data_IF_356653796174
#
_entry.id   IF_356653796174
#
_cell.length_a   1.000
_cell.length_b   1.000
_cell.length_c   1.000
_cell.angle_alpha   90.00
_cell.angle_beta   90.00
_cell.angle_gamma   90.00
#
_symmetry.space_group_name_H-M   'P 1'
#
loop_
_entity.id
_entity.type
_entity.pdbx_description
1 polymer ?
#
# COMPACT_ATOMS: atom_id res chain seq x y z
N UNK A 1 -90.03 -48.21 -13.87
CA UNK A 1 -89.52 -46.73 -13.81
C UNK A 1 -88.25 -46.60 -12.87
N UNK A 2 -87.31 -47.50 -13.08
CA UNK A 2 -86.06 -47.21 -11.71
C UNK A 2 -85.11 -48.01 -11.84
N UNK A 3 -84.61 -48.22 -13.52
CA UNK A 3 -83.28 -48.69 -13.83
C UNK A 3 -82.15 -48.11 -14.60
N UNK A 4 -82.91 -46.82 -14.96
CA UNK A 4 -81.96 -45.78 -15.90
C UNK A 4 -81.46 -45.06 -14.96
N UNK A 5 -81.72 -44.40 -13.97
CA UNK A 5 -81.51 -43.75 -13.35
C UNK A 5 -79.75 -43.87 -12.29
N UNK A 6 -79.88 -45.43 -12.08
CA UNK A 6 -78.49 -46.08 -11.48
C UNK A 6 -76.81 -45.95 -11.80
N UNK A 7 -77.46 -45.97 -13.52
CA UNK A 7 -76.24 -46.14 -14.99
C UNK A 7 -75.68 -44.92 -14.72
N UNK A 8 -76.62 -43.28 -14.61
CA UNK A 8 -76.42 -42.31 -15.88
C UNK A 8 -75.25 -41.73 -14.50
N UNK A 9 -75.50 -41.75 -12.72
CA UNK A 9 -74.80 -41.53 -12.25
C UNK A 9 -73.68 -42.46 -11.44
N UNK A 10 -73.24 -43.80 -12.09
CA UNK A 10 -71.98 -44.31 -11.82
C UNK A 10 -71.87 -44.04 -13.27
N UNK A 11 -71.79 -44.05 -14.27
CA UNK A 11 -70.81 -42.80 -15.76
C UNK A 11 -70.41 -41.42 -15.15
N UNK A 12 -71.24 -40.31 -14.26
CA UNK A 12 -70.65 -39.50 -13.69
C UNK A 12 -69.65 -39.34 -12.75
N UNK A 13 -69.84 -40.23 -11.60
CA UNK A 13 -69.02 -40.60 -11.05
C UNK A 13 -67.16 -41.08 -11.30
N UNK A 14 -67.80 -42.23 -12.41
CA UNK A 14 -66.19 -42.47 -13.07
C UNK A 14 -65.74 -41.45 -14.14
N UNK A 15 -66.38 -40.67 -14.65
CA UNK A 15 -65.81 -39.35 -15.25
C UNK A 15 -65.38 -38.61 -14.65
N UNK A 16 -66.08 -38.46 -13.32
CA UNK A 16 -65.16 -37.39 -12.52
C UNK A 16 -63.84 -37.56 -11.74
N UNK A 17 -63.85 -39.43 -11.30
CA UNK A 17 -62.98 -39.91 -10.89
C UNK A 17 -61.33 -39.65 -12.40
N UNK A 18 -61.68 -40.10 -13.44
CA UNK A 18 -60.92 -40.13 -14.47
C UNK A 18 -60.19 -38.95 -14.55
N UNK A 19 -60.91 -37.87 -14.40
CA UNK A 19 -60.93 -36.49 -14.51
C UNK A 19 -59.87 -35.57 -13.68
N UNK A 20 -60.31 -35.82 -12.50
CA UNK A 20 -59.29 -35.82 -11.05
C UNK A 20 -57.89 -37.11 -10.74
N UNK A 21 -58.03 -38.04 -11.61
CA UNK A 21 -56.57 -38.72 -11.93
C UNK A 21 -56.11 -38.15 -12.63
N UNK A 22 -56.29 -37.70 -14.14
CA UNK A 22 -55.58 -36.59 -15.18
C UNK A 22 -54.99 -35.21 -14.77
N UNK A 23 -55.83 -35.12 -13.74
CA UNK A 23 -55.14 -33.22 -12.88
C UNK A 23 -54.40 -33.43 -12.08
N UNK A 24 -54.42 -34.62 -10.97
CA UNK A 24 -53.32 -35.06 -10.22
C UNK A 24 -52.13 -35.60 -10.79
N UNK A 25 -51.61 -36.27 -11.78
CA UNK A 25 -51.05 -36.89 -12.56
C UNK A 25 -50.41 -35.56 -13.71
N UNK A 26 -51.38 -34.56 -13.79
CA UNK A 26 -50.67 -33.41 -14.39
C UNK A 26 -50.06 -32.31 -13.42
N UNK A 27 -50.02 -32.34 -12.39
CA UNK A 27 -49.62 -31.59 -11.05
C UNK A 27 -48.88 -32.42 -10.95
N UNK A 28 -48.64 -33.93 -10.29
CA UNK A 28 -47.58 -34.77 -9.95
C UNK A 28 -46.53 -34.72 -11.17
N UNK A 29 -46.75 -34.73 -13.00
CA UNK A 29 -45.62 -34.41 -13.67
C UNK A 29 -45.07 -33.29 -13.35
N UNK A 30 -46.26 -31.97 -13.56
CA UNK A 30 -45.70 -30.56 -13.16
C UNK A 30 -44.64 -30.47 -11.71
N UNK A 31 -44.57 -30.86 -11.08
CA UNK A 31 -43.96 -30.83 -9.82
C UNK A 31 -42.37 -31.95 -9.79
N UNK A 32 -42.63 -32.83 -10.49
CA UNK A 32 -41.56 -33.59 -10.90
C UNK A 32 -40.57 -33.02 -11.79
N UNK A 33 -41.54 -32.18 -12.77
CA UNK A 33 -40.15 -30.92 -13.52
C UNK A 33 -39.97 -30.12 -13.15
N UNK A 34 -40.28 -29.13 -12.37
CA UNK A 34 -40.24 -28.55 -11.45
C UNK A 34 -38.94 -28.89 -10.28
N UNK A 35 -38.67 -30.10 -9.95
CA UNK A 35 -37.80 -30.50 -9.21
C UNK A 35 -36.65 -30.82 -10.11
N UNK A 36 -36.74 -31.05 -11.36
CA UNK A 36 -35.59 -31.35 -11.97
C UNK A 36 -35.07 -30.09 -12.86
N UNK A 37 -35.66 -29.41 -12.86
CA UNK A 37 -35.42 -27.55 -13.11
C UNK A 37 -34.51 -26.93 -11.97
N UNK A 38 -34.83 -27.70 -10.37
CA UNK A 38 -34.13 -27.09 -9.28
C UNK A 38 -32.66 -27.96 -9.16
N UNK A 39 -32.16 -28.85 -9.82
CA UNK A 39 -30.98 -28.91 -9.41
C UNK A 39 -29.67 -28.14 -9.58
N UNK A 40 -29.14 -27.51 -8.39
CA UNK A 40 -28.24 -26.87 -8.51
C UNK A 40 -27.20 -27.27 -9.35
N UNK A 41 -27.12 -26.23 -10.49
CA UNK A 41 -25.46 -26.36 -10.89
C UNK A 41 -24.61 -25.81 -10.27
N UNK A 42 -23.94 -26.92 -9.66
CA UNK A 42 -22.64 -26.76 -8.63
C UNK A 42 -21.51 -26.30 -10.35
N UNK A 43 -21.63 -25.02 -9.97
CA UNK A 43 -20.71 -24.23 -10.75
C UNK A 43 -19.46 -25.66 -10.82
N UNK A 44 -18.98 -26.00 -11.91
CA UNK A 44 -17.84 -26.94 -11.84
C UNK A 44 -16.76 -25.48 -11.66
N UNK A 45 -16.06 -25.92 -10.50
CA UNK A 45 -14.61 -24.55 -10.57
C UNK A 45 -13.95 -25.11 -11.37
N UNK A 46 -13.83 -23.94 -12.23
CA UNK A 46 -13.39 -24.14 -13.49
C UNK A 46 -11.60 -24.36 -12.48
N UNK A 47 -11.23 -25.45 -13.21
CA UNK A 47 -9.74 -25.37 -12.55
C UNK A 47 -8.98 -24.19 -13.56
N UNK A 48 -9.23 -24.41 -13.97
CA UNK A 48 -8.49 -22.97 -15.38
C UNK A 48 -8.39 -21.82 -14.75
N UNK A 49 -8.77 -21.23 -14.08
CA UNK A 49 -8.96 -20.00 -13.18
C UNK A 49 -8.47 -19.93 -11.95
N UNK A 50 -7.95 -20.40 -11.15
CA UNK A 50 -7.46 -21.08 -10.03
C UNK A 50 -6.19 -20.51 -10.15
N UNK A 51 -5.47 -19.14 -9.56
CA UNK A 51 -4.06 -18.90 -9.78
C UNK A 51 -3.19 -19.44 -8.30
N UNK A 52 -2.04 -19.97 -9.02
CA UNK A 52 -1.22 -19.83 -7.58
C UNK A 52 -0.66 -18.85 -7.32
N UNK A 53 -0.35 -18.22 -6.09
CA UNK A 53 0.31 -17.08 -5.94
C UNK A 53 1.42 -17.28 -4.87
N UNK A 54 2.53 -16.83 -5.21
CA UNK A 54 3.71 -17.23 -3.97
C UNK A 54 3.52 -15.56 -2.71
N UNK A 55 3.32 -16.62 -1.90
CA UNK A 55 3.24 -15.22 -0.74
C UNK A 55 4.59 -15.37 0.76
N UNK A 56 5.56 -14.68 0.87
CA UNK A 56 6.71 -14.66 1.98
C UNK A 56 5.87 -13.61 2.75
N UNK A 57 6.79 -13.60 3.73
CA UNK A 57 6.66 -12.97 5.04
C UNK A 57 7.24 -11.42 4.43
N UNK A 58 6.08 -10.29 4.36
CA UNK A 58 6.37 -8.97 4.24
C UNK A 58 5.07 -8.16 4.37
N UNK A 59 5.26 -6.71 4.11
CA UNK A 59 4.43 -6.00 4.25
C UNK A 59 3.56 -5.98 3.13
N UNK A 60 3.95 -5.87 1.86
CA UNK A 60 2.66 -6.34 0.83
C UNK A 60 1.62 -7.45 1.28
N UNK A 61 1.72 -8.46 2.03
CA UNK A 61 0.60 -9.49 1.86
C UNK A 61 1.02 -10.06 3.62
N UNK A 62 0.60 -9.51 4.66
CA UNK A 62 0.19 -9.90 5.93
C UNK A 62 -0.77 -10.98 6.14
N UNK A 63 -0.38 -12.22 7.08
CA UNK A 63 -1.74 -12.93 8.00
C UNK A 63 -1.87 -12.41 9.01
N UNK A 64 -2.91 -12.31 9.41
CA UNK A 64 -3.28 -12.04 11.36
C UNK A 64 -3.28 -13.72 11.69
N UNK A 65 -3.25 -13.24 13.13
CA UNK A 65 -3.68 -14.99 13.45
C UNK A 65 -4.46 -15.77 13.37
N UNK A 66 -6.01 -15.07 12.64
CA UNK A 66 -7.43 -15.77 12.72
C UNK A 66 -6.72 -16.63 11.22
N UNK A 67 -5.80 -15.88 10.25
CA UNK A 67 -5.45 -16.86 9.01
C UNK A 67 -6.32 -15.96 7.86
N UNK A 68 -6.94 -14.89 8.16
CA UNK A 68 -7.00 -13.57 7.52
C UNK A 68 -5.74 -12.83 6.61
N UNK A 69 -5.74 -12.36 5.38
CA UNK A 69 -4.76 -11.56 4.58
C UNK A 69 -5.38 -10.40 4.45
N UNK A 70 -4.61 -9.41 4.31
CA UNK A 70 -4.39 -8.44 3.99
C UNK A 70 -3.31 -7.45 3.15
N UNK A 71 -3.11 -6.17 3.48
CA UNK A 71 -1.56 -5.73 2.44
C UNK A 71 -1.78 -5.23 1.45
N UNK A 72 -0.68 -4.04 0.65
CA UNK A 72 -1.04 -3.48 -0.36
C UNK A 72 -1.28 -4.89 -1.85
N UNK A 73 -0.31 -5.56 -1.60
CA UNK A 73 -0.18 -7.24 -2.70
C UNK A 73 -1.74 -7.57 -2.70
N UNK A 74 -1.99 -7.73 -1.62
CA UNK A 74 -3.47 -8.88 -1.24
C UNK A 74 -4.68 -8.00 -1.77
N UNK A 75 -4.82 -6.99 -1.74
CA UNK A 75 -5.88 -5.87 -2.11
C UNK A 75 -5.68 -5.62 -3.70
N UNK A 76 -4.49 -5.55 -4.04
CA UNK A 76 -4.26 -5.34 -5.39
C UNK A 76 -5.01 -6.72 -6.61
N UNK A 77 -4.15 -7.78 -5.90
CA UNK A 77 -4.82 -9.30 -6.57
C UNK A 77 -6.50 -9.39 -6.58
N UNK A 78 -6.77 -8.97 -5.46
CA UNK A 78 -8.36 -9.04 -5.26
C UNK A 78 -8.97 -8.30 -6.06
N UNK A 79 -8.16 -6.78 -6.10
CA UNK A 79 -9.45 -6.17 -7.40
C UNK A 79 -8.72 -6.70 -9.30
N UNK A 80 -7.85 -7.15 -9.53
CA UNK A 80 -7.15 -8.00 -10.25
C UNK A 80 -8.36 -9.39 -10.57
N UNK A 81 -8.46 -9.95 -9.16
CA UNK A 81 -9.11 -11.44 -9.47
C UNK A 81 -10.94 -10.87 -10.15
N UNK A 82 -11.34 -9.48 -9.65
CA UNK A 82 -12.54 -9.25 -10.21
C UNK A 82 -12.31 -8.89 -11.26
N UNK A 83 -11.67 -8.27 -12.33
CA UNK A 83 -11.62 -7.61 -13.92
C UNK A 83 -11.15 -9.29 -14.32
N UNK A 84 -10.28 -10.42 -13.87
CA UNK A 84 -10.08 -11.50 -14.44
C UNK A 84 -10.76 -12.78 -13.91
N UNK A 85 -11.75 -12.37 -13.44
CA UNK A 85 -12.42 -13.62 -12.76
C UNK A 85 -11.36 -14.55 -12.08
N UNK A 86 -10.57 -14.35 -11.46
CA UNK A 86 -9.41 -15.60 -11.21
C UNK A 86 -9.90 -15.88 -9.49
N UNK A 87 -9.57 -16.82 -8.84
CA UNK A 87 -10.06 -17.17 -7.62
C UNK A 87 -8.03 -17.50 -7.25
N UNK A 88 -7.70 -17.51 -5.76
CA UNK A 88 -6.16 -17.59 -5.56
C UNK A 88 -6.06 -18.55 -5.03
N UNK A 89 -4.87 -19.19 -4.66
CA UNK A 89 -4.54 -20.44 -3.45
C UNK A 89 -3.15 -19.76 -3.83
N UNK A 90 -2.83 -19.28 -2.17
CA UNK A 90 -1.67 -18.86 -1.65
C UNK A 90 -0.97 -19.52 -1.50
N UNK A 91 0.44 -19.84 -1.47
CA UNK A 91 1.43 -20.79 -1.25
C UNK A 91 2.61 -19.94 -0.74
N UNK A 92 3.07 -20.61 0.51
CA UNK A 92 3.87 -19.83 2.34
C UNK A 92 4.68 -20.10 1.42
N UNK A 93 5.92 -19.39 1.44
CA UNK A 93 7.69 -19.87 1.28
C UNK A 93 8.08 -18.84 2.07
N UNK A 94 9.95 -19.22 1.84
CA UNK A 94 10.17 -17.94 1.91
C UNK A 94 10.93 -17.15 0.68
N UNK A 95 11.40 -15.92 0.57
CA UNK A 95 11.90 -15.23 -0.39
C UNK A 95 12.38 -16.30 -1.54
N UNK A 96 13.93 -16.51 -1.24
CA UNK A 96 14.29 -17.23 -2.24
C UNK A 96 13.69 -18.66 -2.95
N UNK A 97 12.96 -19.35 -2.13
CA UNK A 97 11.90 -20.10 -2.56
C UNK A 97 10.95 -20.33 -3.26
N UNK A 98 10.58 -18.81 -3.62
CA UNK A 98 9.28 -18.64 -4.13
C UNK A 98 9.43 -18.27 -5.27
N UNK A 99 10.95 -18.01 -5.97
CA UNK A 99 11.41 -17.26 -6.63
C UNK A 99 11.71 -18.88 -7.83
N UNK A 100 12.65 -19.92 -7.14
CA UNK A 100 12.38 -21.36 -7.80
C UNK A 100 11.17 -21.52 -7.99
N UNK A 101 10.12 -21.70 -7.41
CA UNK A 101 8.62 -22.01 -7.01
C UNK A 101 7.74 -21.00 -8.39
N UNK A 102 8.57 -20.23 -8.25
CA UNK A 102 7.88 -19.55 -9.98
C UNK A 102 9.15 -19.82 -10.95
N UNK A 103 9.57 -20.03 -11.04
CA UNK A 103 10.74 -20.94 -12.11
C UNK A 103 10.29 -21.96 -12.77
N UNK A 104 9.93 -22.90 -11.28
CA UNK A 104 9.56 -24.28 -11.89
C UNK A 104 7.94 -24.61 -12.32
N UNK A 105 7.35 -23.26 -12.33
CA UNK A 105 5.74 -23.56 -11.70
C UNK A 105 4.80 -23.87 -10.86
N UNK A 106 5.75 -24.30 -9.80
CA UNK A 106 4.99 -24.52 -8.78
C UNK A 106 3.61 -23.30 -8.39
N UNK A 107 4.35 -21.96 -8.16
CA UNK A 107 3.72 -20.93 -8.28
C UNK A 107 3.15 -20.39 -9.92
N UNK A 108 2.43 -19.33 -9.72
CA UNK A 108 2.04 -18.71 -10.94
C UNK A 108 2.43 -17.16 -11.42
N UNK A 109 2.32 -16.69 -10.43
CA UNK A 109 2.42 -15.22 -9.95
C UNK A 109 3.39 -15.06 -8.46
N UNK A 110 3.72 -13.78 -8.63
CA UNK A 110 5.02 -13.46 -7.13
C UNK A 110 4.60 -12.07 -7.07
N UNK A 111 4.13 -11.22 -6.39
CA UNK A 111 3.84 -9.71 -6.05
C UNK A 111 5.54 -8.71 -5.73
N UNK A 112 5.51 -7.61 -6.09
CA UNK A 112 6.04 -7.18 -5.07
C UNK A 112 7.92 -7.78 -5.15
N UNK A 113 8.36 -7.61 -7.16
CA UNK A 113 9.34 -7.52 -7.32
C UNK A 113 9.94 -6.81 -8.33
N UNK A 114 11.12 -6.40 -7.85
CA UNK A 114 11.89 -5.30 -8.57
C UNK A 114 12.79 -5.91 -9.70
N UNK A 115 12.03 -4.95 -10.85
CA UNK A 115 12.69 -5.55 -12.11
C UNK A 115 14.55 -5.38 -12.65
N UNK A 116 15.00 -6.81 -12.65
CA UNK A 116 16.39 -6.74 -13.11
C UNK A 116 16.61 -7.50 -14.26
N UNK A 117 17.85 -7.09 -15.25
CA UNK A 117 17.63 -7.65 -16.41
C UNK A 117 18.10 -9.44 -16.08
N UNK A 118 18.66 -9.80 -15.26
CA UNK A 118 18.99 -11.07 -14.97
C UNK A 118 17.83 -11.95 -14.65
N UNK A 119 16.73 -11.48 -13.56
CA UNK A 119 15.39 -11.81 -13.14
C UNK A 119 14.42 -12.20 -14.78
N UNK A 120 14.61 -11.27 -15.91
CA UNK A 120 13.70 -11.36 -16.89
C UNK A 120 14.43 -12.15 -17.41
N UNK A 121 15.10 -12.72 -17.29
CA UNK A 121 16.04 -13.98 -18.38
C UNK A 121 14.93 -15.38 -17.88
N UNK A 122 14.24 -15.55 -16.75
CA UNK A 122 13.72 -16.57 -15.98
C UNK A 122 12.61 -16.55 -15.38
N UNK A 123 11.47 -14.83 -15.66
CA UNK A 123 10.29 -14.75 -15.57
C UNK A 123 9.85 -13.75 -16.16
N UNK A 124 8.57 -13.51 -16.34
CA UNK A 124 7.74 -12.74 -17.22
C UNK A 124 7.44 -11.67 -16.14
N UNK A 125 7.54 -10.27 -16.62
CA UNK A 125 7.50 -9.06 -15.61
C UNK A 125 5.31 -8.28 -16.07
N UNK A 126 4.95 -7.60 -15.16
CA UNK A 126 3.63 -7.22 -15.42
C UNK A 126 4.51 -5.64 -16.33
N UNK A 127 3.35 -5.21 -17.72
CA UNK A 127 3.82 -4.24 -18.73
C UNK A 127 3.46 -3.18 -17.57
N UNK A 128 3.08 -2.73 -16.96
CA UNK A 128 3.31 -1.39 -15.40
C UNK A 128 4.09 -2.05 -14.62
N UNK A 129 4.39 -1.62 -13.29
CA UNK A 129 4.23 -1.44 -12.27
C UNK A 129 3.06 -1.68 -11.45
N UNK A 130 3.51 -2.15 -10.41
CA UNK A 130 2.37 -2.40 -9.18
C UNK A 130 2.60 -1.34 -8.09
N UNK A 131 3.63 -0.88 -8.07
CA UNK A 131 4.05 0.61 -7.33
C UNK A 131 5.59 0.64 -6.81
N UNK A 132 5.75 1.20 -6.04
CA UNK A 132 7.10 1.61 -5.57
C UNK A 132 7.69 0.96 -4.59
N UNK A 133 8.76 0.81 -4.12
CA UNK A 133 9.55 0.82 -3.21
C UNK A 133 10.61 1.99 -2.80
N UNK A 134 10.33 2.33 -1.53
CA UNK A 134 11.27 3.41 -1.21
C UNK A 134 12.73 2.96 -0.10
N UNK A 135 13.61 2.92 -0.32
CA UNK A 135 14.55 2.27 0.58
C UNK A 135 15.57 3.61 1.43
N UNK A 136 15.12 3.07 2.94
CA UNK A 136 15.88 3.99 3.80
C UNK A 136 17.36 3.26 4.02
N UNK A 137 18.59 4.25 4.73
CA UNK A 137 19.38 3.53 5.86
C UNK A 137 18.68 3.58 7.33
N UNK A 138 18.61 2.67 8.00
CA UNK A 138 17.79 2.26 9.26
C UNK A 138 19.32 2.32 10.46
N UNK A 139 18.71 2.80 11.68
CA UNK A 139 20.25 2.20 12.50
C UNK A 139 19.19 2.10 14.22
N UNK A 140 19.79 2.24 15.30
CA UNK A 140 19.22 2.00 16.55
C UNK A 140 19.18 3.44 16.83
N UNK A 141 17.33 3.64 17.30
CA UNK A 141 17.20 4.55 17.81
C UNK A 141 17.82 5.80 18.70
N UNK A 142 18.94 4.87 19.66
CA UNK A 142 19.80 5.72 20.31
C UNK A 142 21.06 5.98 19.57
N UNK A 143 21.45 5.61 18.75
CA UNK A 143 22.71 5.68 17.44
C UNK A 143 22.48 7.53 16.98
N UNK A 144 23.21 8.40 17.65
CA UNK A 144 23.51 9.59 17.32
C UNK A 144 24.21 10.48 16.39
N UNK A 145 25.04 9.20 16.29
CA UNK A 145 26.79 9.60 15.32
C UNK A 145 26.03 9.43 13.78
N UNK A 146 25.21 9.08 13.57
CA UNK A 146 24.21 8.93 12.25
C UNK A 146 23.43 10.09 11.68
N UNK A 147 23.83 10.89 10.83
CA UNK A 147 22.60 11.68 11.10
C UNK A 147 22.40 12.23 9.14
N UNK A 148 21.13 12.44 8.93
CA UNK A 148 21.00 12.70 7.57
C UNK A 148 21.58 14.19 6.82
N UNK A 149 21.38 15.01 7.92
CA UNK A 149 22.57 16.23 7.65
C UNK A 149 23.75 16.38 7.77
N UNK A 150 24.49 14.99 7.87
CA UNK A 150 25.70 15.50 7.95
C UNK A 150 26.05 13.89 6.75
N UNK A 151 25.87 14.27 5.83
CA UNK A 151 26.62 12.94 4.88
C UNK A 151 27.76 12.13 5.15
N UNK A 152 28.70 12.68 5.69
CA UNK A 152 30.26 12.39 6.20
C UNK A 152 30.24 11.32 7.20
N UNK A 153 29.01 11.66 8.38
CA UNK A 153 29.06 10.79 9.07
C UNK A 153 28.63 9.06 8.53
N UNK A 154 28.72 9.03 7.13
CA UNK A 154 28.70 7.62 7.19
C UNK A 154 29.88 6.97 6.62
N UNK A 155 30.84 7.46 6.05
CA UNK A 155 31.94 7.41 5.45
C UNK A 155 32.46 6.32 6.12
N UNK A 156 33.10 5.26 5.90
CA UNK A 156 33.81 3.92 6.07
C UNK A 156 32.95 3.03 7.35
N UNK A 157 31.86 3.49 7.38
CA UNK A 157 30.59 2.40 8.28
C UNK A 157 30.03 1.52 7.66
N UNK A 158 30.05 0.66 8.31
CA UNK A 158 29.39 -0.66 8.35
C UNK A 158 27.93 -0.82 8.33
N UNK A 159 27.38 -1.39 6.94
CA UNK A 159 26.04 -1.25 6.68
C UNK A 159 25.61 -2.60 6.44
N UNK A 160 24.54 -3.12 6.35
CA UNK A 160 24.11 -4.16 6.80
C UNK A 160 23.14 -4.57 5.09
N UNK A 161 23.47 -4.82 4.50
CA UNK A 161 23.01 -5.18 3.07
C UNK A 161 21.95 -6.54 2.65
N UNK A 162 20.87 -6.84 2.54
CA UNK A 162 20.22 -8.31 2.37
C UNK A 162 20.78 -8.78 1.58
N UNK A 163 21.23 -10.19 1.63
CA UNK A 163 21.71 -10.88 0.82
C UNK A 163 20.65 -11.25 -0.77
N UNK A 164 21.37 -11.61 -1.75
CA UNK A 164 20.51 -11.54 -2.69
C UNK A 164 19.29 -10.79 -3.00
N UNK A 165 19.34 -9.96 -2.75
CA UNK A 165 18.09 -8.52 -2.74
C UNK A 165 19.12 -7.42 -3.32
N UNK A 166 18.47 -6.29 -3.42
CA UNK A 166 18.65 -4.97 -4.24
C UNK A 166 19.36 -3.55 -3.54
N UNK A 167 18.99 -4.28 -1.98
CA UNK A 167 19.81 -2.87 -1.29
C UNK A 167 21.48 -2.95 -1.34
N UNK A 168 22.22 -3.83 -2.38
CA UNK A 168 23.33 -3.88 -1.91
C UNK A 168 23.75 -2.89 -3.39
N UNK A 169 22.73 -2.66 -4.25
CA UNK A 169 22.68 -1.92 -5.99
C UNK A 169 22.27 -0.61 -5.13
N UNK A 170 21.19 -0.39 -4.49
CA UNK A 170 20.77 0.72 -4.27
C UNK A 170 21.71 1.42 -3.50
N UNK A 171 22.53 0.58 -2.60
CA UNK A 171 23.48 1.62 -1.78
C UNK A 171 24.72 1.80 -2.28
N UNK A 172 24.86 1.30 -3.71
CA UNK A 172 25.70 1.41 -4.24
C UNK A 172 25.64 2.91 -4.89
N UNK A 173 24.42 2.89 -5.60
CA UNK A 173 24.20 4.13 -6.30
C UNK A 173 24.01 5.18 -5.52
N UNK A 174 23.37 4.96 -4.26
CA UNK A 174 23.42 6.08 -2.50
C UNK A 174 25.27 6.53 -2.82
N UNK A 175 25.61 5.44 -2.51
CA UNK A 175 26.91 5.78 -2.55
C UNK A 175 28.15 6.54 -3.80
N UNK A 176 27.55 6.29 -4.97
CA UNK A 176 28.35 6.77 -5.96
C UNK A 176 27.78 8.16 -6.23
N UNK A 177 26.70 8.21 -6.36
CA UNK A 177 25.82 9.70 -5.76
C UNK A 177 26.32 11.05 -5.04
N UNK A 178 26.86 10.58 -3.72
CA UNK A 178 27.23 11.30 -3.15
C UNK A 178 28.73 10.90 -2.72
N UNK A 179 29.50 10.12 -3.46
CA UNK A 179 31.25 10.17 -3.24
C UNK A 179 31.46 9.74 -1.98
N UNK A 180 30.28 8.49 -1.26
CA UNK A 180 30.99 8.01 -0.39
C UNK A 180 31.45 6.56 -0.54
N UNK A 181 32.50 6.39 0.58
CA UNK A 181 32.60 4.60 0.70
C UNK A 181 32.33 4.17 2.03
N UNK A 182 31.55 3.35 1.90
CA UNK A 182 31.06 2.41 3.38
C UNK A 182 31.69 0.98 3.17
N UNK A 183 31.49 -0.07 4.31
CA UNK A 183 31.63 -1.22 4.57
C UNK A 183 30.30 -1.99 4.25
N UNK A 184 30.28 -2.81 3.35
CA UNK A 184 29.01 -3.76 2.87
C UNK A 184 29.13 -4.96 4.20
N UNK A 185 28.39 -5.41 4.77
CA UNK A 185 27.95 -6.34 5.97
C UNK A 185 27.09 -6.90 4.73
N UNK A 186 26.90 -8.26 4.41
CA UNK A 186 25.90 -9.16 4.19
C UNK A 186 25.36 -9.82 5.13
N UNK A 187 23.66 -9.60 5.30
CA UNK A 187 22.64 -10.08 6.71
C UNK A 187 21.72 -11.24 5.17
N UNK A 188 21.11 -12.27 6.47
CA UNK A 188 20.11 -12.84 5.51
C UNK A 188 18.43 -12.93 5.91
N UNK A 189 18.59 -12.41 7.08
CA UNK A 189 17.12 -11.97 7.39
C UNK A 189 17.02 -10.71 9.23
N UNK A 190 16.00 -10.10 9.28
CA UNK A 190 15.80 -9.22 10.28
C UNK A 190 16.44 -9.68 11.48
N UNK A 191 16.84 -11.16 12.11
CA UNK A 191 17.09 -11.41 13.13
C UNK A 191 18.80 -11.19 13.25
N UNK A 192 18.84 -11.25 11.89
CA UNK A 192 20.75 -11.00 11.79
C UNK A 192 21.15 -9.96 11.92
N UNK A 193 20.22 -9.13 11.60
CA UNK A 193 20.21 -7.75 11.35
C UNK A 193 20.20 -7.02 12.91
N UNK A 194 19.45 -7.51 13.41
CA UNK A 194 19.12 -6.99 14.73
C UNK A 194 20.64 -7.57 15.69
N UNK A 195 20.71 -8.83 15.71
CA UNK A 195 21.56 -8.89 16.56
C UNK A 195 23.08 -8.46 16.13
N UNK A 196 23.44 -8.65 14.74
CA UNK A 196 24.69 -7.55 14.33
C UNK A 196 24.62 -5.91 14.99
N UNK A 197 23.33 -5.30 15.19
CA UNK A 197 23.60 -3.99 15.31
C UNK A 197 23.79 -3.99 16.92
N UNK A 198 23.44 -4.86 17.89
CA UNK A 198 23.11 -5.08 19.21
C UNK A 198 24.71 -4.89 19.76
N UNK A 199 25.73 -5.96 18.48
CA UNK A 199 26.88 -6.15 19.08
C UNK A 199 27.85 -5.00 18.14
N UNK A 200 27.22 -3.99 17.51
CA UNK A 200 28.02 -3.18 16.76
C UNK A 200 29.29 -3.49 15.71
N UNK A 201 28.62 -5.08 15.41
CA UNK A 201 29.03 -5.33 14.13
C UNK A 201 28.85 -4.11 12.42
N UNK A 202 27.31 -3.80 12.65
CA UNK A 202 26.69 -3.06 11.83
C UNK A 202 26.88 -1.83 12.61
N UNK A 203 26.80 -0.47 12.06
CA UNK A 203 26.45 0.88 12.16
C UNK A 203 25.02 1.03 11.98
N UNK A 204 24.62 0.52 10.98
CA UNK A 204 22.90 0.57 10.02
C UNK A 204 22.67 -0.14 9.25
N UNK A 205 21.82 -0.36 8.24
CA UNK A 205 21.46 -1.16 7.41
C UNK A 205 20.50 -0.56 6.58
N UNK A 206 20.49 -1.25 5.26
CA UNK A 206 18.97 -1.03 4.02
C UNK A 206 18.51 -1.85 4.05
N UNK A 207 17.11 -1.11 4.54
CA UNK A 207 15.54 -1.89 4.00
C UNK A 207 15.00 -1.03 3.44
N UNK A 208 13.53 -1.67 3.11
CA UNK A 208 12.36 -0.68 2.46
C UNK A 208 11.98 -0.16 3.67
N UNK A 209 10.57 0.69 3.31
CA UNK A 209 10.04 1.27 4.72
C UNK A 209 9.08 0.22 4.89
N UNK A 210 9.23 -0.18 6.07
CA UNK A 210 8.12 -1.07 6.53
C UNK A 210 7.66 -0.98 8.25
N UNK A 211 6.68 -1.30 8.74
CA UNK A 211 6.08 -0.84 10.11
C UNK A 211 7.06 -1.63 11.08
N UNK A 212 7.17 -3.13 10.77
CA UNK A 212 8.04 -3.44 12.11
C UNK A 212 9.30 -2.40 12.57
N UNK A 213 9.90 -1.86 11.85
CA UNK A 213 11.07 -1.20 12.09
C UNK A 213 10.69 -0.27 13.47
N UNK A 214 9.74 -0.11 13.29
CA UNK A 214 8.92 1.20 14.61
C UNK A 214 8.64 0.39 15.92
N UNK A 215 8.52 -0.74 15.86
CA UNK A 215 7.94 -1.85 17.27
C UNK A 215 9.39 -1.77 17.27
N UNK A 216 10.34 -1.82 16.97
CA UNK A 216 11.76 -2.54 17.19
C UNK A 216 12.92 -1.52 18.10
N UNK A 217 12.40 -0.12 18.10
CA UNK A 217 13.42 0.85 18.35
C UNK A 217 14.63 1.15 17.19
N UNK A 218 14.21 0.76 15.93
CA UNK A 218 14.84 1.10 14.75
C UNK A 218 13.87 2.59 14.10
N UNK A 219 15.10 3.59 13.49
CA UNK A 219 14.87 4.87 13.38
C UNK A 219 15.30 4.78 11.82
N UNK A 220 14.92 5.26 10.60
CA UNK A 220 15.45 4.94 9.73
C UNK A 220 15.94 6.63 9.56
N UNK A 221 17.22 6.94 8.75
CA UNK A 221 17.83 8.37 9.05
C UNK A 221 17.83 8.83 7.75
N UNK A 222 17.82 8.12 6.13
CA UNK A 222 18.13 8.64 5.23
C UNK A 222 17.28 8.26 4.33
N UNK A 223 16.32 8.55 3.50
CA UNK A 223 15.85 8.04 2.22
C UNK A 223 17.16 8.07 1.29
N UNK A 224 17.76 6.44 0.22
CA UNK A 224 18.96 6.56 -0.40
C UNK A 224 18.01 6.21 -1.98
N UNK A 225 16.98 5.60 -1.82
CA UNK A 225 16.78 5.20 -3.42
C UNK A 225 14.97 5.07 -3.33
N UNK A 226 14.52 4.90 -4.37
CA UNK A 226 13.58 4.13 -4.65
C UNK A 226 13.73 3.60 -6.20
N UNK A 227 12.43 2.19 -6.27
CA UNK A 227 12.59 1.24 -7.29
C UNK A 227 11.06 0.93 -7.45
N UNK A 228 10.84 0.74 -8.78
CA UNK A 228 9.54 0.32 -9.06
C UNK A 228 9.46 -1.11 -8.87
N UNK A 229 8.11 -1.59 -8.37
CA UNK A 229 8.14 -3.13 -8.10
C UNK A 229 6.64 -3.73 -9.26
N UNK A 230 6.95 -4.74 -9.11
CA UNK A 230 6.44 -5.55 -10.68
C UNK A 230 5.62 -6.91 -9.92
N UNK A 231 4.34 -7.60 -10.51
CA UNK A 231 3.98 -8.85 -10.33
C UNK A 231 4.88 -9.61 -11.62
N UNK A 232 5.91 -10.52 -10.90
CA UNK A 232 6.46 -11.47 -11.52
C UNK A 232 5.50 -12.70 -11.76
N UNK A 233 5.44 -13.24 -13.15
CA UNK A 233 4.61 -14.18 -13.87
C UNK A 233 5.79 -15.44 -14.31
N UNK A 234 4.75 -16.43 -13.80
CA UNK A 234 5.68 -18.18 -14.56
C UNK A 234 5.92 -17.77 -16.08
N UNK A 235 7.14 -18.46 -17.08
CA UNK A 235 7.48 -17.96 -17.86
C UNK A 235 6.60 -18.39 -19.24
N UNK A 236 6.19 -20.14 -18.40
CA UNK A 236 5.32 -20.62 -19.24
C UNK A 236 4.10 -20.38 -18.94
N UNK A 237 3.62 -19.02 -18.66
CA UNK A 237 2.05 -18.65 -18.60
C UNK A 237 2.09 -17.02 -19.00
N UNK A 238 2.06 -17.30 -19.79
CA UNK A 238 1.65 -15.92 -21.04
C UNK A 238 0.50 -15.58 -20.93
N UNK A 239 -0.28 -16.44 -21.28
CA UNK A 239 -1.79 -16.36 -20.44
C UNK A 239 -2.63 -15.73 -19.09
N UNK A 240 -1.62 -15.84 -18.28
CA UNK A 240 -1.45 -14.63 -16.78
C UNK A 240 -1.17 -13.68 -17.17
N UNK A 241 0.14 -13.38 -17.58
CA UNK A 241 0.67 -12.06 -18.38
C UNK A 241 -0.78 -11.48 -18.66
N UNK A 242 -0.80 -11.75 -19.51
CA UNK A 242 -2.04 -10.92 -20.93
C UNK A 242 -3.09 -10.18 -19.71
N UNK A 243 -3.61 -11.50 -19.42
CA UNK A 243 -5.20 -11.00 -18.72
C UNK A 243 -4.53 -10.41 -17.01
N UNK A 244 -3.57 -10.18 -16.48
CA UNK A 244 -2.99 -9.64 -15.53
C UNK A 244 -3.02 -7.74 -15.67
N UNK A 245 -1.88 -7.84 -17.34
CA UNK A 245 -1.98 -6.58 -17.47
C UNK A 245 -3.04 -6.14 -18.28
N UNK A 246 -3.90 -6.85 -18.66
CA UNK A 246 -5.38 -5.96 -19.23
C UNK A 246 -5.92 -5.35 -17.77
N UNK A 247 -6.15 -6.40 -16.79
CA UNK A 247 -6.80 -5.95 -15.43
C UNK A 247 -6.15 -4.76 -14.97
N UNK A 248 -4.86 -4.63 -15.13
CA UNK A 248 -4.01 -3.85 -13.94
C UNK A 248 -4.22 -2.47 -15.36
N UNK A 249 -4.54 -2.42 -16.41
CA UNK A 249 -5.10 -1.24 -17.23
C UNK A 249 -6.31 -0.88 -16.86
N UNK A 250 -7.24 -1.89 -16.68
CA UNK A 250 -8.40 -1.01 -16.32
C UNK A 250 -8.74 -0.70 -15.23
N UNK A 251 -7.83 -1.03 -14.18
CA UNK A 251 -7.68 -0.43 -12.58
C UNK A 251 -7.56 0.65 -12.74
N UNK A 252 -6.48 1.34 -13.62
CA UNK A 252 -5.62 2.35 -13.22
C UNK A 252 -6.66 3.20 -14.71
N UNK A 253 -7.66 2.62 -15.53
CA UNK A 253 -8.13 3.78 -16.24
C UNK A 253 -9.37 4.05 -15.39
N UNK A 254 -10.08 3.15 -14.57
CA UNK A 254 -11.11 3.37 -13.69
C UNK A 254 -10.85 4.35 -12.00
N UNK A 255 -9.76 4.18 -11.78
CA UNK A 255 -8.81 4.94 -10.79
C UNK A 255 -7.51 5.26 -11.39
N UNK A 256 -7.38 6.49 -11.92
CA UNK A 256 -5.41 6.73 -12.04
C UNK A 256 -4.85 6.89 -10.72
N UNK A 257 -5.01 6.94 -9.85
CA UNK A 257 -4.73 6.93 -8.01
C UNK A 257 -4.69 6.00 -7.61
N UNK A 258 -5.30 4.67 -8.14
CA UNK A 258 -5.32 3.65 -7.33
C UNK A 258 -3.86 3.07 -6.48
N UNK A 259 -2.82 3.41 -6.99
CA UNK A 259 -1.94 2.66 -6.43
C UNK A 259 -1.45 3.51 -5.39
N UNK A 260 -1.64 4.86 -5.70
CA UNK A 260 -1.41 6.19 -4.60
C UNK A 260 -2.12 5.90 -3.21
N UNK A 261 -3.40 5.35 -3.67
CA UNK A 261 -4.56 5.16 -2.35
C UNK A 261 -4.12 3.83 -2.26
N UNK A 262 -3.34 2.56 -2.62
CA UNK A 262 -3.24 1.73 -1.92
C UNK A 262 -2.01 2.10 -1.18
N UNK A 263 -1.04 2.92 -1.60
CA UNK A 263 0.24 3.23 -1.01
C UNK A 263 -0.13 3.86 0.49
N UNK A 264 -0.58 4.69 0.20
CA UNK A 264 -1.41 5.88 1.77
C UNK A 264 -2.11 4.57 2.82
N UNK A 265 -3.03 3.87 2.31
CA UNK A 265 -3.53 2.76 3.01
C UNK A 265 -2.80 1.88 3.98
N UNK A 266 -1.69 1.42 3.28
CA UNK A 266 -0.85 0.07 3.50
C UNK A 266 0.82 0.53 4.20
N UNK A 267 1.30 1.86 3.56
CA UNK A 267 2.72 1.56 3.47
C UNK A 267 2.88 3.43 3.71
N UNK A 268 1.83 4.72 3.75
CA UNK A 268 2.44 5.85 3.95
C UNK A 268 2.29 6.32 5.67
N UNK A 269 1.38 5.29 5.72
CA UNK A 269 0.74 5.57 7.74
C UNK A 269 2.31 5.94 8.46
N UNK A 270 3.85 4.94 7.74
CA UNK A 270 4.68 4.79 8.77
C UNK A 270 5.90 5.82 8.26
N UNK A 271 5.45 7.10 7.37
CA UNK A 271 6.21 7.73 6.90
C UNK A 271 6.34 9.19 8.05
N UNK A 272 5.12 9.06 8.81
CA UNK A 272 4.88 10.04 10.28
C UNK A 272 5.61 9.59 11.13
N UNK A 273 6.31 8.20 11.26
CA UNK A 273 7.10 8.15 12.09
C UNK A 273 8.68 8.21 12.22
N UNK A 274 9.31 8.84 11.39
CA UNK A 274 10.66 9.25 11.12
C UNK A 274 11.03 10.35 11.74
N UNK A 275 10.59 10.74 12.66
CA UNK A 275 11.22 11.77 13.46
C UNK A 275 12.49 11.46 14.39
N UNK A 276 13.56 12.25 14.37
CA UNK A 276 14.83 11.66 15.34
C UNK A 276 13.98 12.05 16.66
N UNK A 277 15.07 11.31 17.33
CA UNK A 277 14.81 11.92 19.04
C UNK A 277 14.73 13.16 19.03
N UNK A 278 15.65 13.78 18.51
CA UNK A 278 15.60 15.43 18.97
C UNK A 278 14.67 16.53 18.10
N UNK A 279 13.91 15.74 17.16
CA UNK A 279 13.07 16.15 16.64
C UNK A 279 11.36 15.74 17.17
N UNK A 280 11.39 14.83 17.87
CA UNK A 280 10.29 14.16 19.15
C UNK A 280 10.23 15.15 20.26
N UNK A 281 11.82 15.30 20.95
CA UNK A 281 11.86 16.20 21.85
C UNK A 281 12.13 17.70 21.27
N UNK A 282 12.08 18.36 20.35
CA UNK A 282 11.87 19.82 20.08
C UNK A 282 9.97 19.60 20.20
N UNK A 283 9.41 19.18 19.37
CA UNK A 283 8.11 19.17 18.90
C UNK A 283 7.32 19.16 20.56
N UNK A 284 8.00 18.07 21.65
CA UNK A 284 7.40 17.91 22.85
C UNK A 284 7.23 19.28 23.47
N UNK A 285 8.61 20.00 23.35
CA UNK A 285 9.34 21.20 24.27
C UNK A 285 8.44 22.38 23.58
N UNK A 286 8.32 22.72 22.48
CA UNK A 286 8.22 24.12 21.77
C UNK A 286 6.47 23.95 21.68
N UNK A 287 5.66 23.05 21.89
CA UNK A 287 3.96 23.77 22.25
C UNK A 287 3.49 23.41 20.31
N UNK A 288 2.55 24.38 20.34
CA UNK A 288 1.89 24.16 18.94
C UNK A 288 2.69 24.70 18.02
N UNK A 289 2.64 24.49 17.12
CA UNK A 289 3.87 25.28 15.61
C UNK A 289 2.77 26.24 15.35
N UNK A 290 3.62 27.39 14.96
CA UNK A 290 2.73 29.07 14.64
C UNK A 290 2.80 28.98 13.38
N UNK A 291 2.00 28.83 12.45
CA UNK A 291 1.62 29.04 11.02
C UNK A 291 0.86 30.47 10.34
N UNK A 292 1.86 30.95 10.27
CA UNK A 292 1.70 31.70 9.29
C UNK A 292 0.67 31.76 8.02
N UNK A 293 -0.25 32.79 7.99
CA UNK A 293 -1.04 32.83 6.22
C UNK A 293 -1.20 33.80 6.03
N UNK A 294 -1.93 34.36 4.34
CA UNK A 294 -2.29 35.55 4.13
C UNK A 294 -4.05 35.59 4.32
N UNK A 295 -4.76 36.79 4.99
CA UNK A 295 -6.35 36.64 4.79
C UNK A 295 -7.22 36.35 3.63
N UNK A 296 -6.29 36.65 2.56
CA UNK A 296 -6.85 36.37 1.39
C UNK A 296 -5.71 36.38 0.08
N UNK A 297 -5.52 34.84 0.20
CA UNK A 297 -4.87 34.43 -1.53
C UNK A 297 -5.45 33.37 -1.81
N UNK A 298 -6.77 33.40 -2.77
CA UNK A 298 -7.50 32.77 -3.86
C UNK A 298 -8.08 31.71 -2.72
N UNK A 299 -7.16 30.35 -3.98
CA UNK A 299 -7.96 28.95 -2.82
C UNK A 299 -7.04 28.79 -1.85
N UNK A 300 -6.07 29.29 -1.63
CA UNK A 300 -4.85 28.74 -0.36
C UNK A 300 -5.46 29.08 0.73
N UNK A 301 -5.31 30.78 1.06
CA UNK A 301 -6.23 30.60 1.93
C UNK A 301 -7.38 31.89 1.71
N UNK A 302 -8.39 31.56 2.70
CA UNK A 302 -9.53 32.70 2.31
C UNK A 302 -10.13 33.12 3.81
N UNK A 303 -10.07 34.24 4.48
CA UNK A 303 -11.07 34.00 5.51
C UNK A 303 -12.09 34.89 5.41
N UNK A 304 -13.06 34.24 5.80
CA UNK A 304 -14.93 34.83 5.58
C UNK A 304 -14.86 36.08 6.33
N UNK A 305 -15.02 37.39 5.83
CA UNK A 305 -15.05 38.66 6.94
C UNK A 305 -16.61 38.77 8.06
N UNK A 306 -17.04 38.01 7.42
CA UNK A 306 -18.47 37.86 8.46
C UNK A 306 -18.25 36.93 9.43
N UNK A 307 -17.82 35.87 8.95
CA UNK A 307 -18.15 34.64 10.30
C UNK A 307 -16.09 34.75 10.85
N UNK A 308 -15.02 35.25 9.88
CA UNK A 308 -13.88 34.64 10.80
C UNK A 308 -13.14 33.42 10.86
N UNK A 309 -13.98 32.86 9.74
CA UNK A 309 -13.70 31.46 9.14
C UNK A 309 -13.01 31.26 7.79
N UNK A 310 -11.90 30.64 8.62
CA UNK A 310 -10.68 30.49 7.67
C UNK A 310 -11.57 29.06 6.93
N UNK A 311 -10.70 29.28 5.48
CA UNK A 311 -10.89 28.05 4.42
C UNK A 311 -9.79 28.08 3.59
N UNK A 312 -10.28 27.01 2.55
CA UNK A 312 -8.97 26.76 1.71
C UNK A 312 -7.92 26.03 1.97
N UNK A 313 -6.86 25.55 0.58
CA UNK A 313 -6.04 23.98 1.08
C UNK A 313 -5.63 24.65 2.36
N UNK A 314 -5.13 25.28 3.04
CA UNK A 314 -4.51 25.33 4.06
C UNK A 314 -5.11 24.75 5.44
N UNK A 315 -6.80 24.89 5.33
CA UNK A 315 -7.64 23.83 6.02
C UNK A 315 -6.99 22.65 6.05
N UNK A 316 -7.26 22.03 4.83
CA UNK A 316 -6.90 20.86 4.44
C UNK A 316 -5.80 19.95 4.55
N UNK A 317 -4.63 21.07 4.67
CA UNK A 317 -3.45 20.37 5.19
C UNK A 317 -2.45 20.37 6.25
N UNK A 318 -3.26 21.40 6.79
CA UNK A 318 -3.24 21.18 8.96
C UNK A 318 -4.10 20.11 9.40
N UNK A 319 -5.23 19.62 8.82
CA UNK A 319 -6.07 18.76 9.43
C UNK A 319 -5.51 17.37 9.21
N UNK A 320 -5.00 17.10 7.74
CA UNK A 320 -4.03 16.52 7.70
C UNK A 320 -2.82 16.40 8.10
N UNK A 321 -2.07 17.41 8.55
CA UNK A 321 -0.66 17.14 9.73
C UNK A 321 -1.02 17.33 11.03
N UNK A 322 -1.77 17.61 11.36
CA UNK A 322 -2.30 17.49 13.15
C UNK A 322 -2.23 15.98 13.35
N UNK A 323 -2.44 14.90 12.22
CA UNK A 323 -2.36 13.49 12.78
C UNK A 323 -1.44 12.52 11.90
N UNK A 324 -0.64 13.05 10.92
CA UNK A 324 0.51 12.39 10.30
C UNK A 324 1.15 11.75 11.36
N UNK A 325 1.61 12.11 12.74
CA UNK A 325 2.45 11.46 13.59
C UNK A 325 2.30 10.31 14.37
N UNK A 326 2.47 9.26 14.14
CA UNK A 326 1.88 7.99 15.15
C UNK A 326 2.43 8.62 16.47
N UNK A 327 1.35 8.54 17.04
CA UNK A 327 1.93 8.46 18.71
C UNK A 327 1.63 10.26 19.07
N UNK A 328 1.86 11.16 18.27
CA UNK A 328 2.09 12.12 18.72
C UNK A 328 0.75 13.25 17.87
N UNK A 329 0.10 14.17 18.30
CA UNK A 329 -0.24 15.03 17.43
C UNK A 329 0.09 16.21 17.81
N UNK A 330 0.74 17.09 16.28
CA UNK A 330 1.19 18.22 16.16
C UNK A 330 -0.09 19.15 16.55
N UNK A 331 0.22 19.96 17.29
CA UNK A 331 -0.74 21.56 17.14
C UNK A 331 -0.11 22.33 16.73
N UNK A 332 -1.27 23.67 16.24
CA UNK A 332 -1.04 24.11 15.04
C UNK A 332 -1.39 25.50 15.78
N UNK A 333 -0.99 26.24 15.94
CA UNK A 333 -1.82 28.17 15.81
C UNK A 333 -1.87 28.78 14.33
N UNK A 334 -2.60 29.05 13.86
CA UNK A 334 -3.12 29.43 12.45
C UNK A 334 -2.81 31.47 12.89
N UNK A 335 -2.14 31.81 12.25
CA UNK A 335 -2.20 33.00 12.31
C UNK A 335 -2.22 34.22 11.41
N UNK A 336 -3.05 34.73 10.39
CA UNK A 336 -3.91 35.52 9.84
C UNK A 336 -3.16 36.86 9.25
N UNK A 337 -2.26 37.51 7.98
CA UNK A 337 -1.64 38.61 7.99
C UNK A 337 -2.36 38.94 6.52
N UNK A 338 -2.60 40.43 6.74
CA UNK A 338 -3.07 41.07 5.43
C UNK A 338 -2.45 41.52 4.16
N UNK A 339 -0.79 41.34 4.48
CA UNK A 339 0.18 41.66 3.60
C UNK A 339 1.33 40.28 3.57
N UNK A 340 1.74 40.24 2.80
CA UNK A 340 3.16 39.61 2.34
C UNK A 340 4.23 39.99 3.14
N UNK A 341 4.28 41.44 3.23
CA UNK A 341 5.41 41.75 4.03
C UNK A 341 5.23 41.78 5.58
N UNK A 342 3.69 41.60 6.06
CA UNK A 342 3.90 41.99 7.63
C UNK A 342 3.56 40.10 7.32
N UNK A 343 3.45 39.48 7.04
CA UNK A 343 3.91 37.76 7.27
C UNK A 343 5.13 37.67 7.18
N UNK A 344 6.09 38.04 6.24
CA UNK A 344 7.62 37.86 6.09
C UNK A 344 8.35 38.54 7.50
N UNK A 345 7.59 39.43 7.97
CA UNK A 345 8.31 40.29 9.04
C UNK A 345 7.78 39.58 10.21
N UNK A 346 6.77 39.02 10.45
CA UNK A 346 6.17 38.32 11.40
C UNK A 346 7.48 36.80 11.73
N UNK A 347 7.87 35.98 10.85
CA UNK A 347 8.37 35.19 10.30
C UNK A 347 10.10 35.46 11.16
N UNK A 348 10.70 36.78 10.32
CA UNK A 348 11.37 37.04 10.75
C UNK A 348 11.89 37.41 12.28
N UNK A 349 10.52 38.40 13.19
CA UNK A 349 10.46 38.19 13.86
C UNK A 349 10.20 37.05 15.39
N UNK A 350 10.19 35.98 14.72
CA UNK A 350 10.11 34.68 15.40
C UNK A 350 8.35 35.05 16.34
N UNK A 351 7.48 35.75 15.67
CA UNK A 351 6.57 35.17 15.96
C UNK A 351 5.74 34.56 15.48
N UNK A 352 6.18 33.84 14.22
CA UNK A 352 5.26 32.11 13.53
C UNK A 352 6.68 31.43 13.15
N UNK A 353 6.53 30.35 12.64
CA UNK A 353 7.39 29.40 12.86
C UNK A 353 7.47 28.99 11.53
N UNK A 354 6.17 29.24 10.67
CA UNK A 354 6.20 28.90 9.75
C UNK A 354 5.51 29.59 8.93
N UNK A 355 5.48 29.89 7.27
CA UNK A 355 4.67 30.41 6.36
C UNK A 355 4.25 29.47 5.39
N UNK A 356 3.11 29.54 5.20
CA UNK A 356 1.71 28.54 4.38
C UNK A 356 1.72 28.95 3.03
N UNK A 357 2.10 28.69 2.04
CA UNK A 357 2.25 29.19 0.70
C UNK A 357 3.19 30.06 0.56
N UNK A 358 4.42 29.82 0.76
CA UNK A 358 6.07 30.59 0.43
C UNK A 358 6.23 30.43 -1.36
N UNK A 359 6.58 31.52 -1.87
CA UNK A 359 7.36 31.54 -3.31
C UNK A 359 8.70 30.26 -2.77
N UNK A 360 8.79 29.56 -4.49
CA UNK A 360 10.36 28.73 -4.17
C UNK A 360 11.15 29.30 -5.06
N UNK A 361 11.33 30.35 -4.53
CA UNK A 361 12.44 30.75 -4.86
C UNK A 361 13.78 31.18 -3.92
N UNK A 362 14.92 29.75 -4.11
CA UNK A 362 15.69 30.02 -3.16
C UNK A 362 16.22 30.70 -3.30
N UNK A 363 16.64 32.34 -3.62
CA UNK A 363 17.22 33.24 -3.97
C UNK A 363 16.59 34.48 -2.95
N UNK A 364 15.29 34.09 -2.97
CA UNK A 364 14.44 35.26 -2.00
C UNK A 364 14.24 34.73 -0.86
N UNK A 365 14.59 33.15 -0.37
CA UNK A 365 14.21 32.51 0.87
C UNK A 365 15.97 33.17 1.50
N UNK A 366 16.67 32.59 1.21
CA UNK A 366 18.33 32.61 1.23
C UNK A 366 18.42 34.57 1.63
N UNK A 367 18.08 35.45 0.59
CA UNK A 367 18.00 36.67 0.79
C UNK A 367 17.15 37.70 2.25
N UNK A 368 15.90 36.63 2.52
CA UNK A 368 15.52 37.05 3.23
C UNK A 368 15.50 36.22 5.06
N UNK A 369 16.89 35.14 4.87
CA UNK A 369 16.98 34.81 6.04
C UNK A 369 16.16 33.12 6.83
N UNK A 370 15.39 32.58 5.86
CA UNK A 370 14.52 31.46 5.82
C UNK A 370 15.20 30.56 4.51
N UNK A 371 14.65 29.42 5.14
CA UNK A 371 14.84 28.01 4.59
C UNK A 371 13.64 27.60 4.01
N UNK A 372 13.26 27.42 3.12
CA UNK A 372 12.38 26.28 2.19
C UNK A 372 12.04 24.55 2.63
N UNK A 373 10.96 24.11 2.63
CA UNK A 373 10.99 23.02 2.73
C UNK A 373 10.69 22.25 2.02
N UNK A 374 11.12 20.90 1.39
CA UNK A 374 11.34 20.17 0.52
C UNK A 374 9.90 20.31 0.12
N UNK A 375 9.66 20.08 -1.49
CA UNK A 375 8.24 20.21 -2.23
C UNK A 375 7.39 18.82 -2.25
#
# INVERSE_FOLDING_TARGET
CSLEGGRKMKKCKLVQNIRNFKFCYFIFCTMICLMVLSVPTFAQENSDNVIRVGSFEETYNTVNEKGERSGYGYEYLQDIAGYAGWTYKYITSDWKNCFTQLENGEIDILGGISYTDERAENMLFSDMPMGEEKYYIYTDASNMDLTAGNLDSFEGKNIGVFKDNITEDVLNEWELKYGLHTQHVNVSNTAEVMDKLSKHEIDCFVSVEEPRWEESEISPITSIGETEIYFAINPERPDIKEALDSAMRRIKDDNPFYTDDLYRRYLSAQSSSFLSKEEREWIGQHGAIRIGYLNQDGGISSVDPSTGKLTGVITDYVDLAENCLQGQTLEFELNGYDTRSELLQALQDGKIDLIFHANQNPYFAETNGFALSDT
#
